data_IF_297529823576
#
_entry.id   IF_297529823576
#
_cell.length_a   1.000
_cell.length_b   1.000
_cell.length_c   1.000
_cell.angle_alpha   90.00
_cell.angle_beta   90.00
_cell.angle_gamma   90.00
#
_symmetry.space_group_name_H-M   'P 1'
#
loop_
_entity.id
_entity.type
_entity.pdbx_description
1 polymer ?
#
# COMPACT_ATOMS: atom_id res chain seq x y z
N UNK A 1 16.62 9.02 6.44
CA UNK A 1 16.27 8.36 4.47
C UNK A 1 16.45 7.13 5.10
N UNK A 2 14.96 6.27 4.53
CA UNK A 2 15.30 5.19 3.50
C UNK A 2 15.97 5.26 2.22
N UNK A 3 17.01 4.35 1.55
CA UNK A 3 16.91 4.45 0.51
C UNK A 3 17.14 2.99 -0.58
N UNK A 4 16.32 2.79 -1.54
CA UNK A 4 16.62 1.51 -2.08
C UNK A 4 16.35 2.01 -3.50
N UNK A 5 17.44 1.28 -4.25
CA UNK A 5 17.93 1.31 -5.29
C UNK A 5 16.49 0.55 -6.46
N UNK A 6 15.55 1.22 -6.77
CA UNK A 6 14.37 0.76 -7.76
C UNK A 6 15.11 0.15 -9.17
N UNK A 7 16.11 0.88 -9.49
CA UNK A 7 16.82 -0.02 -10.43
C UNK A 7 17.18 -1.54 -10.44
N UNK A 8 18.16 -1.88 -9.51
CA UNK A 8 18.00 -2.79 -8.84
C UNK A 8 17.05 -3.85 -9.22
N UNK A 9 15.65 -3.17 -8.20
CA UNK A 9 14.30 -4.02 -8.28
C UNK A 9 14.01 -4.21 -9.19
N UNK A 10 14.19 -3.62 -10.38
CA UNK A 10 13.52 -3.84 -11.83
C UNK A 10 14.34 -5.09 -12.23
N UNK A 11 15.38 -5.23 -12.01
CA UNK A 11 16.52 -6.43 -12.80
C UNK A 11 16.55 -7.85 -11.72
N UNK A 12 16.13 -7.43 -10.46
CA UNK A 12 16.12 -8.70 -9.54
C UNK A 12 14.90 -10.09 -10.37
N UNK A 13 14.05 -9.24 -11.07
CA UNK A 13 13.51 -10.75 -11.53
C UNK A 13 12.68 -10.45 -13.04
N UNK A 14 13.84 -10.72 -13.71
CA UNK A 14 13.55 -10.75 -15.32
C UNK A 14 12.31 -10.98 -16.01
N UNK A 15 11.42 -12.00 -15.48
CA UNK A 15 9.85 -12.67 -15.79
C UNK A 15 9.02 -11.28 -15.37
N UNK A 16 9.49 -10.75 -14.88
CA UNK A 16 8.54 -9.58 -14.17
C UNK A 16 8.92 -8.22 -14.96
N UNK A 17 9.71 -8.02 -15.82
CA UNK A 17 10.96 -6.62 -15.72
C UNK A 17 9.88 -5.64 -16.21
N UNK A 18 8.93 -6.01 -17.29
CA UNK A 18 8.37 -4.83 -18.04
C UNK A 18 7.20 -3.77 -17.34
N UNK A 19 6.27 -4.96 -16.18
CA UNK A 19 5.40 -4.38 -15.28
C UNK A 19 6.50 -3.72 -13.79
N UNK A 20 7.72 -3.76 -13.38
CA UNK A 20 8.60 -3.17 -12.79
C UNK A 20 9.21 -2.00 -13.30
N UNK A 21 9.12 -2.31 -14.51
CA UNK A 21 9.84 -1.01 -15.51
C UNK A 21 8.38 0.35 -15.18
N UNK A 22 7.12 -0.08 -15.50
CA UNK A 22 6.29 0.66 -15.59
C UNK A 22 5.85 1.20 -14.26
N UNK A 23 6.18 0.26 -12.54
CA UNK A 23 6.01 0.85 -11.72
C UNK A 23 7.25 2.05 -11.19
N UNK A 24 8.51 1.41 -11.93
CA UNK A 24 9.71 2.88 -11.43
C UNK A 24 9.14 3.52 -12.35
N UNK A 25 8.51 4.16 -13.83
CA UNK A 25 8.15 4.81 -14.04
C UNK A 25 7.23 5.84 -13.61
N UNK A 26 5.83 5.32 -13.04
CA UNK A 26 5.17 5.69 -12.31
C UNK A 26 5.24 5.96 -10.89
N UNK A 27 6.19 5.81 -10.23
CA UNK A 27 6.81 6.47 -9.10
C UNK A 27 8.06 7.52 -9.20
N UNK A 28 8.44 7.89 -10.54
CA UNK A 28 9.15 8.77 -10.52
C UNK A 28 8.42 9.84 -11.52
N UNK A 29 7.44 9.55 -11.71
CA UNK A 29 6.46 10.29 -12.52
C UNK A 29 6.08 11.28 -11.34
N UNK A 30 5.51 10.46 -10.29
CA UNK A 30 4.94 11.06 -8.77
C UNK A 30 5.99 11.53 -8.50
N UNK A 31 7.48 11.25 -7.79
CA UNK A 31 8.71 12.34 -7.37
C UNK A 31 8.92 13.38 -8.38
N UNK A 32 8.60 13.48 -9.52
CA UNK A 32 9.12 14.38 -10.74
C UNK A 32 7.97 15.83 -10.33
N UNK A 33 6.74 15.56 -9.95
CA UNK A 33 5.63 16.40 -9.79
C UNK A 33 5.20 17.17 -8.66
N UNK A 34 5.60 18.00 -7.81
CA UNK A 34 5.42 18.36 -6.06
C UNK A 34 4.21 18.52 -5.81
N UNK A 35 2.93 18.48 -6.35
CA UNK A 35 1.77 18.38 -6.09
C UNK A 35 1.26 16.87 -5.79
N UNK A 36 1.80 16.08 -6.64
CA UNK A 36 1.46 14.21 -6.92
C UNK A 36 2.51 13.85 -5.92
N UNK A 37 4.15 14.34 -5.37
CA UNK A 37 4.97 13.80 -4.52
C UNK A 37 4.44 14.22 -2.81
N UNK A 38 3.90 15.52 -2.95
CA UNK A 38 3.21 15.73 -1.31
C UNK A 38 2.13 14.95 -1.09
N UNK A 39 0.97 14.64 -1.89
CA UNK A 39 -0.23 14.04 -2.05
C UNK A 39 -0.12 12.80 -1.94
N UNK A 40 0.47 11.91 -3.00
CA UNK A 40 0.22 10.46 -3.39
C UNK A 40 1.46 9.80 -2.15
N UNK A 41 1.08 9.29 -0.78
CA UNK A 41 1.49 9.02 0.22
C UNK A 41 1.57 6.90 -0.12
N UNK A 42 2.50 6.33 -0.43
CA UNK A 42 2.54 5.16 -1.04
C UNK A 42 2.46 4.36 0.10
N UNK A 43 1.85 3.40 -0.07
CA UNK A 43 1.51 2.18 1.18
C UNK A 43 1.20 0.72 0.37
N UNK A 44 0.72 -0.44 1.61
CA UNK A 44 0.43 -1.43 0.46
C UNK A 44 1.72 -2.15 0.25
N UNK A 45 1.32 -3.34 -0.93
CA UNK A 45 1.67 -4.65 -1.41
C UNK A 45 3.39 -4.07 -1.89
N UNK A 46 3.36 -3.08 -2.81
CA UNK A 46 4.35 -2.44 -3.15
C UNK A 46 5.45 -1.75 -2.50
N UNK A 47 5.02 -1.41 -1.48
CA UNK A 47 5.92 -0.32 -0.30
C UNK A 47 6.66 -1.98 0.15
N UNK A 48 5.49 -2.86 0.69
CA UNK A 48 6.76 -4.09 1.14
C UNK A 48 7.48 -5.06 0.43
N UNK A 49 7.62 -4.62 -0.69
CA UNK A 49 8.38 -5.41 -1.96
C UNK A 49 9.51 -3.98 -1.92
N UNK A 50 9.14 -2.90 -2.56
CA UNK A 50 10.66 -2.16 -2.43
C UNK A 50 10.80 -1.70 -1.28
N UNK A 51 10.52 -1.61 -0.09
CA UNK A 51 10.64 -0.58 1.26
C UNK A 51 11.55 -1.88 2.17
N UNK A 52 10.60 -3.22 2.04
CA UNK A 52 11.15 -4.45 3.16
C UNK A 52 11.91 -5.52 2.33
N UNK A 53 11.76 -5.57 1.06
CA UNK A 53 12.40 -6.21 0.08
C UNK A 53 11.20 -7.85 0.37
N UNK A 54 9.85 -7.92 0.44
CA UNK A 54 9.22 -8.91 0.89
C UNK A 54 9.56 -9.67 -0.60
N UNK A 55 9.10 -10.81 -0.48
CA UNK A 55 8.95 -11.63 -1.54
C UNK A 55 7.58 -11.80 -1.82
N UNK A 56 6.65 -11.37 -1.47
CA UNK A 56 5.66 -11.83 -1.64
C UNK A 56 4.90 -10.43 -3.27
N UNK A 57 4.69 -11.06 -4.41
CA UNK A 57 4.61 -10.71 -5.73
C UNK A 57 2.88 -9.28 -5.36
N UNK A 58 3.66 -8.68 -5.96
CA UNK A 58 1.56 -7.68 -5.84
C UNK A 58 1.46 -7.22 -7.20
N UNK A 59 0.78 -6.60 -8.06
CA UNK A 59 0.48 -6.12 -9.20
C UNK A 59 -0.47 -4.83 -9.01
N UNK A 60 -0.84 -4.32 -7.69
CA UNK A 60 -1.41 -2.68 -7.53
C UNK A 60 -0.61 -2.13 -6.61
N UNK A 61 -0.47 -1.09 -7.08
CA UNK A 61 -0.13 -0.01 -6.28
C UNK A 61 -0.56 0.78 -5.31
N UNK A 62 -0.75 1.40 -4.00
CA UNK A 62 -1.34 1.88 -2.99
C UNK A 62 -1.31 3.13 -2.85
N UNK A 63 -1.96 4.19 -2.67
CA UNK A 63 -1.23 5.20 -2.20
C UNK A 63 -2.47 5.75 -1.30
N UNK A 64 -2.21 7.19 -0.35
CA UNK A 64 -2.98 7.75 0.37
C UNK A 64 -2.74 9.23 0.17
N UNK A 65 -3.94 9.94 0.87
CA UNK A 65 -3.58 11.16 0.90
C UNK A 65 -4.66 12.01 1.67
N UNK A 66 -4.94 12.69 2.69
CA UNK A 66 -5.83 14.11 3.51
C UNK A 66 -6.45 14.50 2.52
N UNK A 67 -6.40 14.42 1.29
CA UNK A 67 -7.59 15.36 0.54
C UNK A 67 -8.64 14.78 0.83
N UNK A 68 -9.70 15.99 0.78
CA UNK A 68 -11.04 15.51 0.77
C UNK A 68 -11.84 14.99 -0.04
N UNK A 69 -12.62 14.13 -0.46
CA UNK A 69 -13.05 13.83 -2.03
C UNK A 69 -13.98 15.00 -2.28
N UNK A 70 -14.47 15.74 -1.63
CA UNK A 70 -15.15 17.12 -2.13
C UNK A 70 -14.08 18.24 -2.57
N UNK A 71 -12.93 18.14 -2.03
CA UNK A 71 -12.01 19.02 -2.73
C UNK A 71 -10.92 18.23 -3.74
N UNK A 72 -10.90 17.22 -4.15
CA UNK A 72 -10.24 16.40 -5.04
C UNK A 72 -11.09 16.68 -6.33
N UNK A 73 -10.12 17.23 -7.52
CA UNK A 73 -10.25 18.05 -8.62
C UNK A 73 -10.20 16.36 -9.46
N UNK A 74 -10.58 15.09 -9.87
CA UNK A 74 -10.04 14.20 -10.62
C UNK A 74 -9.62 14.79 -12.08
N UNK A 75 -10.34 15.72 -12.78
CA UNK A 75 -9.55 15.97 -13.88
C UNK A 75 -8.47 16.62 -14.09
N UNK A 76 -8.38 17.68 -13.34
CA UNK A 76 -6.77 18.41 -12.57
C UNK A 76 -5.61 17.22 -12.18
N UNK A 77 -6.08 16.51 -11.61
CA UNK A 77 -5.26 15.28 -11.28
C UNK A 77 -4.72 14.78 -12.33
N UNK A 78 -5.66 14.25 -12.98
CA UNK A 78 -5.76 13.02 -14.15
C UNK A 78 -4.55 13.71 -14.74
N UNK A 79 -4.40 15.21 -15.40
CA UNK A 79 -3.68 16.11 -16.32
C UNK A 79 -2.51 16.16 -16.16
N UNK A 80 -2.89 16.54 -14.95
CA UNK A 80 -0.79 16.67 -14.07
C UNK A 80 -0.20 15.44 -14.04
N UNK A 81 -1.13 14.05 -13.57
CA UNK A 81 -0.16 13.00 -13.86
C UNK A 81 0.01 12.62 -15.03
N UNK A 82 -1.08 12.77 -16.54
CA UNK A 82 -0.48 12.08 -17.77
C UNK A 82 0.50 13.26 -18.42
N UNK A 83 0.97 14.54 -17.56
CA UNK A 83 1.97 15.82 -17.80
C UNK A 83 3.21 14.77 -17.46
N UNK A 84 3.19 14.25 -16.05
CA UNK A 84 4.20 13.76 -15.23
C UNK A 84 4.56 12.59 -15.80
N UNK A 85 4.24 11.75 -16.27
CA UNK A 85 3.65 10.24 -16.90
C UNK A 85 4.71 10.47 -18.24
N UNK A 86 4.69 11.36 -19.05
CA UNK A 86 5.23 11.41 -20.05
C UNK A 86 7.09 12.08 -20.29
N UNK A 87 6.67 12.79 -19.01
CA UNK A 87 8.19 12.97 -18.53
C UNK A 87 8.78 11.57 -18.26
N UNK A 88 8.72 10.98 -17.77
CA UNK A 88 8.88 9.82 -16.63
C UNK A 88 9.43 8.68 -17.84
N UNK A 89 8.36 8.56 -18.79
CA UNK A 89 8.78 7.58 -19.72
C UNK A 89 9.40 8.21 -20.65
N UNK A 90 10.20 9.62 -20.71
CA UNK A 90 11.23 9.76 -21.62
C UNK A 90 12.63 9.49 -20.90
N UNK A 91 12.33 9.87 -19.71
CA UNK A 91 13.77 10.00 -18.81
C UNK A 91 14.53 8.56 -18.30
N UNK A 92 13.18 7.96 -18.24
CA UNK A 92 13.41 5.98 -17.88
C UNK A 92 14.46 5.23 -18.64
N UNK A 93 14.37 5.89 -20.05
CA UNK A 93 15.35 5.34 -20.95
C UNK A 93 14.45 3.62 -21.30
N UNK A 94 13.74 3.25 -20.65
CA UNK A 94 13.58 1.18 -20.77
C UNK A 94 12.76 1.16 -22.02
N UNK A 95 12.50 1.80 -23.36
CA UNK A 95 11.80 1.89 -24.35
C UNK A 95 10.53 1.59 -24.09
N UNK A 96 9.54 1.60 -22.92
CA UNK A 96 8.65 0.87 -22.66
C UNK A 96 7.66 2.73 -22.48
N UNK A 97 6.42 2.97 -23.32
CA UNK A 97 5.21 3.89 -22.90
C UNK A 97 4.57 3.67 -21.90
N UNK A 98 3.72 4.63 -20.82
CA UNK A 98 2.90 4.26 -20.04
C UNK A 98 2.12 5.42 -19.91
N UNK A 99 0.80 4.81 -20.26
CA UNK A 99 -0.27 6.38 -20.25
C UNK A 99 -1.74 5.81 -19.42
N UNK A 100 -2.12 6.82 -18.87
CA UNK A 100 -3.64 6.40 -18.06
C UNK A 100 -4.22 6.19 -18.75
N UNK A 101 -4.69 4.79 -19.35
CA UNK A 101 -6.06 4.38 -19.34
C UNK A 101 -7.67 4.04 -18.82
N UNK A 102 -7.38 4.62 -17.35
CA UNK A 102 -8.69 5.10 -16.79
C UNK A 102 -8.33 5.81 -15.67
N UNK A 103 -9.42 6.67 -15.04
CA UNK A 103 -9.09 7.18 -13.49
C UNK A 103 -10.74 8.03 -13.43
N UNK A 104 -11.04 6.62 -12.28
CA UNK A 104 -12.26 7.36 -11.77
C UNK A 104 -12.52 7.21 -10.60
N UNK A 105 -13.30 8.22 -9.99
CA UNK A 105 -13.94 7.97 -8.32
C UNK A 105 -15.30 6.91 -7.66
N UNK A 106 -14.32 6.48 -6.98
CA UNK A 106 -15.48 5.34 -6.31
C UNK A 106 -15.59 5.19 -5.05
N UNK A 107 -16.45 5.15 -4.40
CA UNK A 107 -18.26 5.39 -4.88
C UNK A 107 -18.22 6.78 -5.48
N UNK A 108 -19.25 6.64 -6.96
CA UNK A 108 -18.92 7.85 -7.44
C UNK A 108 -19.90 8.95 -6.29
N UNK A 109 -20.57 8.67 -5.34
CA UNK A 109 -21.25 9.84 -4.58
C UNK A 109 -19.97 10.54 -3.91
N UNK A 110 -20.46 11.83 -3.74
CA UNK A 110 -19.48 13.01 -3.27
C UNK A 110 -19.42 12.72 -1.69
N UNK A 111 -20.38 12.37 -1.16
CA UNK A 111 -20.83 11.87 0.32
C UNK A 111 -20.13 10.78 1.13
N UNK A 112 -18.97 9.87 -0.04
CA UNK A 112 -18.27 8.81 0.67
C UNK A 112 -17.83 8.93 1.49
N UNK A 113 -17.68 8.23 2.56
CA UNK A 113 -16.41 8.75 3.91
C UNK A 113 -15.43 7.81 3.66
N UNK A 114 -15.01 6.59 2.68
CA UNK A 114 -14.01 5.77 2.25
C UNK A 114 -14.13 6.17 0.74
N UNK A 115 -13.86 7.09 -0.05
CA UNK A 115 -13.56 6.92 -1.63
C UNK A 115 -12.26 6.71 -1.91
N UNK A 116 -11.97 6.58 -3.05
CA UNK A 116 -10.91 6.31 -3.73
C UNK A 116 -10.75 6.61 -5.27
N UNK A 117 -9.91 7.32 -5.44
CA UNK A 117 -9.32 7.42 -7.13
C UNK A 117 -8.51 5.86 -7.92
N UNK A 118 -9.38 5.16 -8.30
CA UNK A 118 -8.78 3.96 -9.00
C UNK A 118 -8.26 4.65 -10.66
N UNK A 119 -7.24 4.24 -10.52
CA UNK A 119 -6.39 4.31 -11.73
C UNK A 119 -6.07 3.36 -12.28
N UNK A 120 -5.77 3.06 -13.79
CA UNK A 120 -5.17 1.89 -14.39
C UNK A 120 -4.28 2.60 -15.34
N UNK A 121 -2.58 2.42 -15.44
CA UNK A 121 -1.80 2.70 -16.53
C UNK A 121 -1.36 1.76 -17.31
N UNK A 122 -1.95 2.00 -18.59
CA UNK A 122 -1.60 0.78 -19.57
C UNK A 122 0.22 1.01 -19.51
N UNK A 123 0.43 -0.01 -19.70
CA UNK A 123 2.27 -0.04 -20.52
C UNK A 123 2.18 -1.09 -21.58
N UNK A 124 3.59 -0.67 -22.31
CA UNK A 124 3.51 -1.71 -23.57
C UNK A 124 5.67 -1.06 -24.18
N UNK A 125 5.99 -2.08 -24.75
CA UNK A 125 6.91 -1.82 -25.36
C UNK A 125 6.99 -0.81 -26.82
N UNK A 126 7.78 0.59 -26.64
CA UNK A 126 7.09 1.24 -28.27
C UNK A 126 7.85 0.35 -29.54
N UNK A 127 6.48 0.75 -30.39
CA UNK A 127 6.79 0.25 -31.53
C UNK A 127 6.13 -1.18 -31.62
N UNK A 128 5.59 -1.69 -30.33
CA UNK A 128 4.73 -3.28 -30.64
C UNK A 128 3.69 -3.16 -30.75
N UNK A 129 2.82 -4.08 -31.21
CA UNK A 129 1.57 -4.46 -31.77
C UNK A 129 0.27 -3.69 -30.36
N UNK A 130 1.29 -4.10 -29.20
CA UNK A 130 0.38 -3.64 -27.91
C UNK A 130 0.76 -1.97 -27.41
N UNK A 131 1.45 -1.48 -28.05
CA UNK A 131 1.55 0.09 -27.82
C UNK A 131 0.57 0.57 -28.65
N UNK A 132 0.18 0.07 -29.83
CA UNK A 132 -0.91 0.99 -30.91
C UNK A 132 -2.18 0.18 -30.15
N UNK A 133 -2.43 -0.65 -29.34
CA UNK A 133 -3.33 -0.36 -28.28
C UNK A 133 -3.49 0.22 -26.81
N UNK A 134 -2.04 0.53 -26.46
CA UNK A 134 -2.17 1.65 -25.48
C UNK A 134 -2.18 3.13 -25.88
N UNK A 135 -1.66 3.25 -26.99
CA UNK A 135 -1.91 4.84 -27.94
C UNK A 135 -3.90 4.33 -28.08
N UNK A 136 -4.76 4.03 -28.25
CA UNK A 136 -5.64 3.94 -28.45
C UNK A 136 -6.48 3.68 -27.31
N UNK A 137 -5.79 3.63 -26.12
CA UNK A 137 -6.70 3.61 -24.58
C UNK A 137 -7.10 2.42 -24.25
N UNK A 138 -6.96 0.70 -25.00
CA UNK A 138 -7.39 -0.91 -24.89
C UNK A 138 -5.98 -1.51 -24.76
N UNK A 139 -5.01 -0.87 -23.78
CA UNK A 139 -4.09 -1.70 -23.25
C UNK A 139 -4.22 -3.55 -22.37
N UNK A 140 -3.60 -3.87 -22.74
CA UNK A 140 -3.73 -5.26 -22.35
C UNK A 140 -2.54 -5.51 -20.90
N UNK A 141 -2.43 -4.61 -20.57
CA UNK A 141 -0.70 -4.50 -19.45
C UNK A 141 -1.43 -3.77 -18.99
N UNK A 142 -1.87 -3.71 -17.76
CA UNK A 142 -1.96 -2.26 -16.46
C UNK A 142 -1.60 -2.46 -15.14
N UNK A 143 -0.78 -1.24 -14.99
CA UNK A 143 -0.71 -1.29 -13.13
C UNK A 143 -1.65 -0.95 -13.00
N UNK A 144 -2.57 -1.01 -11.70
CA UNK A 144 -3.55 -0.49 -10.85
C UNK A 144 -2.81 0.42 -9.77
N UNK A 145 -3.68 1.41 -9.46
CA UNK A 145 -3.19 2.22 -8.48
C UNK A 145 -4.26 2.21 -7.63
N UNK A 146 -4.60 2.38 -6.24
CA UNK A 146 -5.71 2.72 -5.77
C UNK A 146 -5.49 3.65 -5.00
N UNK A 147 -6.14 4.79 -5.12
CA UNK A 147 -5.65 5.88 -4.42
C UNK A 147 -6.43 6.72 -3.42
N UNK A 148 -6.67 6.31 -1.93
CA UNK A 148 -7.13 6.52 -1.16
C UNK A 148 -7.35 7.73 -0.43
N UNK A 149 -8.90 8.42 -0.48
CA UNK A 149 -8.53 9.91 -0.04
C UNK A 149 -9.40 10.02 1.46
N UNK A 150 -9.74 10.80 1.94
CA UNK A 150 -9.99 11.33 3.58
C UNK A 150 -8.95 10.72 4.17
N UNK A 151 -7.95 10.15 4.21
CA UNK A 151 -7.23 9.33 4.97
C UNK A 151 -5.27 9.90 5.29
N UNK A 152 -5.57 10.57 6.10
CA UNK A 152 -4.42 11.14 6.61
C UNK A 152 -3.45 10.62 7.06
N UNK A 153 -2.23 10.95 6.90
CA UNK A 153 -1.15 9.80 7.15
C UNK A 153 -0.22 11.05 8.02
N UNK A 154 0.08 10.30 9.26
CA UNK A 154 0.98 10.37 10.91
C UNK A 154 2.40 10.82 10.21
N UNK A 155 3.64 11.10 10.31
CA UNK A 155 5.07 11.52 10.01
C UNK A 155 4.87 10.17 8.42
N UNK A 156 4.21 10.63 7.25
CA UNK A 156 4.99 10.02 6.15
C UNK A 156 6.32 10.12 6.09
N UNK A 157 7.67 8.69 5.85
CA UNK A 157 8.67 8.97 5.69
C UNK A 157 9.13 9.35 3.99
N UNK A 158 10.01 10.36 4.00
CA UNK A 158 10.79 10.07 2.69
C UNK A 158 11.74 9.20 2.16
N UNK A 159 11.82 8.65 0.95
CA UNK A 159 11.94 7.25 0.35
C UNK A 159 12.33 7.60 -0.65
N UNK A 160 13.84 7.19 -0.58
CA UNK A 160 14.62 7.57 -1.69
C UNK A 160 14.84 6.40 -3.28
N UNK A 161 14.08 6.70 -4.49
CA UNK A 161 14.29 5.61 -5.31
C UNK A 161 15.43 5.81 -6.12
N UNK A 162 16.40 6.64 -6.18
CA UNK A 162 17.35 6.88 -7.17
C UNK A 162 17.47 8.07 -7.30
N UNK A 163 18.72 8.70 -7.50
CA UNK A 163 19.03 9.82 -7.65
C UNK A 163 18.50 11.02 -7.26
N UNK A 164 17.86 11.35 -5.78
CA UNK A 164 17.10 12.41 -5.55
C UNK A 164 15.64 11.83 -6.29
N UNK A 165 15.02 11.60 -6.62
CA UNK A 165 14.16 11.12 -6.77
C UNK A 165 12.93 10.33 -5.39
N UNK A 166 12.53 11.03 -4.83
CA UNK A 166 12.05 11.19 -3.45
C UNK A 166 10.77 11.35 -3.97
N UNK A 167 9.76 9.79 -2.80
CA UNK A 167 8.17 9.95 -2.45
C UNK A 167 8.03 9.59 -1.40
N UNK A 168 6.69 10.17 -0.84
CA UNK A 168 6.61 9.97 1.01
C UNK A 168 5.88 8.66 0.63
N UNK A 169 5.80 8.00 1.80
CA UNK A 169 5.44 6.53 2.41
C UNK A 169 4.86 6.28 3.32
N UNK A 170 4.42 5.26 3.59
CA UNK A 170 3.81 4.93 5.02
C UNK A 170 4.95 4.86 5.61
N UNK A 171 5.16 4.87 7.05
CA UNK A 171 6.43 4.33 8.50
C UNK A 171 5.84 3.13 8.47
N UNK A 172 7.39 2.19 9.28
CA UNK A 172 6.89 0.94 9.70
C UNK A 172 5.39 1.21 10.84
N UNK A 173 5.48 1.89 11.45
CA UNK A 173 4.14 2.36 12.23
C UNK A 173 3.05 2.27 11.37
N UNK A 174 2.77 3.16 10.89
CA UNK A 174 1.46 3.37 10.01
C UNK A 174 1.29 2.40 9.05
N UNK A 175 2.41 1.26 8.18
CA UNK A 175 2.25 -0.06 7.67
C UNK A 175 1.61 -1.37 8.91
N UNK A 176 2.37 -1.12 10.12
CA UNK A 176 1.71 -2.35 10.80
C UNK A 176 0.44 -1.84 11.33
N UNK A 177 0.15 -0.71 11.95
CA UNK A 177 -1.36 -0.12 12.54
C UNK A 177 -2.09 0.02 11.38
N UNK A 178 -2.39 -0.07 10.01
CA UNK A 178 -3.43 0.18 9.11
C UNK A 178 -3.19 -1.47 8.79
N UNK A 179 -2.50 -2.40 8.64
CA UNK A 179 -2.39 -3.99 8.51
C UNK A 179 -3.49 -4.53 9.59
N UNK A 180 -3.17 -4.55 10.64
CA UNK A 180 -3.62 -4.76 12.04
C UNK A 180 -5.52 -4.55 11.68
N UNK A 181 -5.80 -2.82 11.65
CA UNK A 181 -6.59 -2.12 11.06
C UNK A 181 -7.76 -3.73 10.32
N UNK A 182 -7.07 -3.24 9.14
CA UNK A 182 -7.30 -3.92 8.01
C UNK A 182 -8.11 -5.61 8.48
N UNK A 183 -7.10 -6.02 9.28
CA UNK A 183 -7.43 -7.65 9.61
C UNK A 183 -8.72 -7.53 10.66
N UNK A 184 -8.58 -6.29 11.77
CA UNK A 184 -9.79 -6.49 12.69
C UNK A 184 -11.11 -5.99 12.60
N UNK A 185 -11.24 -5.06 11.09
CA UNK A 185 -12.28 -5.45 10.20
C UNK A 185 -12.93 -5.88 9.49
N UNK A 186 -12.30 -6.84 9.11
CA UNK A 186 -12.39 -8.17 7.83
C UNK A 186 -13.76 -8.38 8.24
N UNK A 187 -14.53 -8.89 9.65
CA UNK A 187 -15.40 -9.16 10.15
C UNK A 187 -16.69 -8.45 9.59
N UNK A 188 -16.57 -7.23 10.33
CA UNK A 188 -17.83 -6.31 9.85
C UNK A 188 -17.78 -5.78 8.33
N UNK A 189 -16.98 -6.07 7.74
CA UNK A 189 -16.85 -5.72 6.18
C UNK A 189 -17.14 -7.14 5.21
N UNK A 190 -17.91 -8.20 5.86
CA UNK A 190 -17.86 -9.54 5.17
C UNK A 190 -16.20 -9.76 4.35
N UNK A 191 -15.27 -9.22 4.75
CA UNK A 191 -14.22 -9.66 3.68
C UNK A 191 -13.10 -10.92 4.34
N UNK A 192 -12.20 -11.40 3.07
CA UNK A 192 -11.09 -12.35 3.60
C UNK A 192 -10.36 -11.69 3.52
N UNK A 193 -8.97 -11.55 4.76
CA UNK A 193 -7.55 -10.79 4.47
C UNK A 193 -6.23 -11.44 4.21
N UNK A 194 -6.49 -12.78 3.79
CA UNK A 194 -5.20 -13.45 3.41
C UNK A 194 -3.99 -13.15 3.55
N UNK A 195 -3.94 -12.10 2.94
CA UNK A 195 -2.18 -11.33 2.58
C UNK A 195 -1.87 -11.19 4.22
N UNK A 196 -2.75 -10.45 4.86
CA UNK A 196 -2.43 -9.08 6.17
C UNK A 196 -1.70 -9.92 7.39
N UNK A 197 -1.87 -11.08 7.27
CA UNK A 197 -0.88 -12.02 8.41
C UNK A 197 0.27 -11.95 8.07
N UNK A 198 0.21 -12.72 6.87
CA UNK A 198 1.83 -12.75 6.48
C UNK A 198 3.03 -11.61 6.23
N UNK A 199 2.20 -10.40 5.70
CA UNK A 199 2.79 -9.55 5.31
C UNK A 199 3.02 -8.37 6.93
N UNK A 200 2.32 -8.75 7.94
CA UNK A 200 2.49 -8.55 9.23
C UNK A 200 3.58 -9.22 9.78
N UNK A 201 3.60 -10.19 9.84
CA UNK A 201 4.79 -11.32 10.32
C UNK A 201 5.77 -11.14 9.23
N UNK A 202 5.86 -10.65 8.11
CA UNK A 202 6.94 -10.18 7.49
C UNK A 202 7.60 -9.01 7.74
N UNK A 203 6.78 -7.64 7.99
CA UNK A 203 6.96 -6.68 8.51
C UNK A 203 8.06 -6.52 10.16
N UNK A 204 7.09 -7.66 11.32
CA UNK A 204 7.76 -7.70 12.44
C UNK A 204 8.82 -8.58 12.64
N UNK A 205 9.00 -9.53 11.87
CA UNK A 205 10.11 -10.91 12.07
C UNK A 205 11.50 -10.38 12.28
N UNK A 206 11.84 -8.83 11.44
CA UNK A 206 13.25 -8.69 11.29
C UNK A 206 13.38 -7.21 12.00
N UNK A 207 12.95 -6.76 12.29
CA UNK A 207 12.68 -5.43 12.42
C UNK A 207 12.76 -4.96 14.19
N UNK A 208 14.36 -4.52 14.47
CA UNK A 208 14.55 -4.11 16.05
C UNK A 208 13.53 -3.26 16.58
N UNK A 209 12.86 -2.17 15.74
CA UNK A 209 11.53 -1.65 16.56
C UNK A 209 10.14 -2.15 16.43
N UNK A 210 10.22 -3.26 16.28
CA UNK A 210 9.30 -4.34 16.85
C UNK A 210 9.50 -4.29 18.56
N UNK A 211 9.91 -4.29 18.97
CA UNK A 211 10.73 -4.36 20.46
C UNK A 211 10.57 -3.16 21.19
N UNK A 212 10.80 -1.95 20.29
CA UNK A 212 10.90 -0.60 21.20
C UNK A 212 9.17 -0.44 21.64
N UNK A 213 9.25 0.11 23.14
CA UNK A 213 8.45 0.11 23.89
C UNK A 213 7.52 1.74 23.18
N UNK A 214 8.58 2.40 22.52
CA UNK A 214 7.55 4.22 22.18
C UNK A 214 7.33 3.46 20.65
N UNK A 215 7.55 2.70 20.24
CA UNK A 215 7.44 2.35 18.99
C UNK A 215 6.11 1.61 19.14
N UNK A 216 5.63 0.62 20.05
CA UNK A 216 4.80 0.18 20.44
C UNK A 216 3.26 0.97 20.54
N UNK A 217 3.63 2.21 21.66
CA UNK A 217 3.22 3.18 21.89
C UNK A 217 2.60 3.43 20.53
N UNK A 218 3.17 4.21 19.63
CA UNK A 218 3.18 4.78 18.42
C UNK A 218 1.75 3.79 17.98
N UNK A 219 2.37 2.36 17.71
CA UNK A 219 1.17 1.85 16.64
C UNK A 219 0.12 1.23 17.25
N UNK A 220 0.04 1.57 18.63
CA UNK A 220 -1.38 1.44 18.96
C UNK A 220 -1.93 2.52 19.17
N UNK A 221 -1.42 3.94 19.20
CA UNK A 221 -2.38 5.36 19.33
C UNK A 221 -3.16 5.35 17.61
N UNK A 222 -2.13 4.81 16.75
CA UNK A 222 -2.06 4.49 15.38
C UNK A 222 -3.37 3.85 14.94
N UNK A 223 -3.42 2.90 15.75
CA UNK A 223 -4.16 1.67 15.29
C UNK A 223 -5.77 2.31 15.71
N UNK A 224 -5.70 2.87 16.99
CA UNK A 224 -6.62 3.16 17.22
C UNK A 224 -7.68 4.41 16.78
N UNK A 225 -6.60 5.28 16.46
CA UNK A 225 -7.07 6.98 15.45
C UNK A 225 -7.94 5.95 14.11
N UNK A 226 -7.21 5.28 13.18
CA UNK A 226 -7.87 4.72 12.24
C UNK A 226 -8.42 3.56 12.32
N UNK A 227 -8.99 3.60 13.60
CA UNK A 227 -9.93 2.27 14.04
C UNK A 227 -11.38 3.34 14.28
N UNK A 228 -11.06 4.15 14.58
CA UNK A 228 -12.19 5.12 14.80
C UNK A 228 -12.55 5.68 13.67
N UNK A 229 -11.68 6.54 12.81
CA UNK A 229 -12.03 7.09 11.79
C UNK A 229 -13.00 6.11 10.82
N UNK A 230 -12.78 4.53 11.01
CA UNK A 230 -13.66 3.31 10.80
C UNK A 230 -14.91 3.25 11.02
N UNK A 231 -14.84 3.74 12.45
CA UNK A 231 -16.05 3.46 13.04
C UNK A 231 -16.00 1.53 13.59
N UNK A 232 -14.90 1.83 13.91
CA UNK A 232 -14.27 0.10 14.21
C UNK A 232 -13.73 0.31 15.90
N UNK A 233 -14.73 -0.68 16.93
CA UNK A 233 -13.77 -1.01 18.09
C UNK A 233 -12.76 -1.53 18.30
N UNK A 234 -11.51 -1.42 18.95
CA UNK A 234 -10.77 -2.51 18.97
C UNK A 234 -9.89 -2.53 20.50
N UNK A 235 -10.09 -3.91 21.20
CA UNK A 235 -9.63 -4.26 22.81
C UNK A 235 -8.47 -5.09 22.48
N UNK A 236 -7.92 -5.49 23.42
CA UNK A 236 -6.87 -6.07 23.61
C UNK A 236 -6.45 -7.11 23.26
N UNK A 237 -8.02 -7.68 23.22
CA UNK A 237 -8.20 -9.17 22.76
C UNK A 237 -9.03 -9.26 21.33
N UNK A 238 -9.04 -8.68 20.44
CA UNK A 238 -9.52 -8.69 19.59
C UNK A 238 -8.87 -9.54 18.53
N UNK A 239 -7.56 -9.83 18.33
CA UNK A 239 -6.99 -10.88 17.51
C UNK A 239 -7.25 -12.37 18.30
N UNK A 240 -7.76 -12.33 19.34
CA UNK A 240 -7.92 -13.48 19.97
C UNK A 240 -9.22 -13.96 19.70
N UNK A 241 -9.90 -13.64 18.74
CA UNK A 241 -11.54 -13.48 18.61
C UNK A 241 -11.39 -14.66 17.37
N UNK A 242 -11.87 -15.80 17.21
CA UNK A 242 -11.96 -16.87 16.22
C UNK A 242 -12.80 -16.76 14.86
N UNK A 243 -13.44 -16.05 15.16
CA UNK A 243 -13.75 -15.64 13.79
C UNK A 243 -12.78 -14.35 13.01
N UNK A 244 -11.96 -13.64 13.68
CA UNK A 244 -10.77 -13.04 12.87
C UNK A 244 -9.47 -13.92 12.80
N UNK A 245 -9.27 -14.96 13.37
CA UNK A 245 -8.39 -16.07 13.13
C UNK A 245 -9.29 -16.56 11.65
N UNK A 246 -10.49 -17.30 11.44
CA UNK A 246 -10.94 -17.95 10.49
C UNK A 246 -10.85 -17.21 9.28
N UNK A 247 -11.10 -15.98 9.35
CA UNK A 247 -11.15 -15.21 8.28
C UNK A 247 -10.11 -15.01 7.59
N UNK A 248 -9.12 -14.69 8.70
CA UNK A 248 -7.10 -14.55 8.24
C UNK A 248 -6.95 -15.98 7.31
N UNK A 249 -7.41 -17.21 7.89
CA UNK A 249 -7.17 -18.36 7.42
C UNK A 249 -7.31 -18.44 6.23
N UNK A 250 -8.76 -18.09 5.86
CA UNK A 250 -9.60 -18.40 5.12
C UNK A 250 -8.78 -17.64 3.49
N UNK A 251 -8.93 -18.98 2.41
CA UNK A 251 -7.59 -18.52 1.45
C UNK A 251 -6.28 -18.15 1.81
N UNK A 252 -5.49 -18.59 2.55
CA UNK A 252 -4.40 -18.19 3.43
C UNK A 252 -3.08 -19.42 2.26
N UNK A 253 -4.01 -20.34 1.60
CA UNK A 253 -2.86 -21.38 1.09
C UNK A 253 -2.75 -21.07 0.06
N UNK A 254 -3.78 -20.05 -0.70
CA UNK A 254 -3.77 -19.49 -2.46
C UNK A 254 -2.75 -18.55 -2.12
N UNK A 255 -2.13 -18.42 -1.59
CA UNK A 255 -1.38 -17.26 -1.32
C UNK A 255 0.42 -17.89 -1.75
N UNK A 256 0.19 -19.16 -1.76
CA UNK A 256 1.59 -19.84 -2.37
C UNK A 256 2.50 -19.15 -3.42
N UNK A 257 1.46 -19.33 -4.75
CA UNK A 257 1.35 -19.16 -5.84
C UNK A 257 2.40 -17.14 -6.07
N UNK A 258 1.71 -16.74 -4.98
CA UNK A 258 2.71 -15.28 -5.05
C UNK A 258 3.37 -14.88 -4.19
N UNK A 259 4.34 -16.23 -3.17
CA UNK A 259 5.45 -15.89 -2.48
C UNK A 259 6.43 -16.50 -2.87
N UNK A 260 7.96 -15.87 -3.37
CA UNK A 260 8.77 -16.86 -3.54
C UNK A 260 9.64 -17.95 -2.35
N UNK A 261 9.41 -18.88 -2.38
CA UNK A 261 10.01 -19.48 -1.38
C UNK A 261 8.64 -20.40 -0.72
N UNK A 262 8.76 -21.35 0.43
CA UNK A 262 7.74 -21.99 1.26
C UNK A 262 6.95 -20.88 1.37
N UNK A 263 5.66 -20.85 1.87
CA UNK A 263 4.71 -20.21 2.29
C UNK A 263 5.01 -20.65 3.90
N UNK A 264 4.72 -19.86 4.61
CA UNK A 264 5.07 -20.53 6.23
C UNK A 264 3.84 -20.69 6.99
N UNK A 265 3.53 -21.78 7.56
CA UNK A 265 2.38 -22.47 8.31
C UNK A 265 1.52 -20.95 9.34
N UNK A 266 0.31 -21.29 8.70
CA UNK A 266 -0.41 -20.09 9.03
C UNK A 266 -0.75 -20.22 10.58
N UNK A 267 -0.65 -21.22 11.85
CA UNK A 267 -1.03 -21.18 13.01
C UNK A 267 0.34 -20.32 13.36
N UNK A 268 1.48 -20.43 12.92
CA UNK A 268 2.96 -20.38 13.52
C UNK A 268 2.61 -18.37 13.24
N UNK A 269 3.01 -18.18 12.22
CA UNK A 269 2.75 -16.53 11.86
C UNK A 269 1.71 -15.54 12.57
N UNK A 270 0.56 -16.54 12.51
CA UNK A 270 -0.93 -15.70 13.24
C UNK A 270 -0.46 -15.65 14.71
N UNK A 271 -0.22 -16.74 15.44
CA UNK A 271 0.28 -16.62 16.56
C UNK A 271 1.43 -15.92 17.22
N UNK A 272 2.35 -15.54 15.94
CA UNK A 272 3.17 -14.47 16.41
C UNK A 272 2.90 -13.20 16.47
N UNK A 273 1.86 -12.66 15.43
CA UNK A 273 1.21 -11.75 15.27
C UNK A 273 0.35 -11.36 16.31
N UNK A 274 -0.46 -12.49 16.47
CA UNK A 274 -1.05 -12.38 17.81
C UNK A 274 -0.53 -11.72 19.18
N UNK A 275 0.54 -12.61 19.64
CA UNK A 275 1.49 -12.47 20.59
C UNK A 275 1.85 -10.93 20.09
N UNK A 276 2.42 -10.36 19.52
CA UNK A 276 2.64 -8.98 19.35
C UNK A 276 1.65 -8.22 19.72
N UNK A 277 0.50 -8.02 19.09
CA UNK A 277 -0.43 -7.58 19.18
C UNK A 277 -0.85 -7.45 20.77
N UNK A 278 -1.31 -8.57 21.41
CA UNK A 278 -1.63 -8.88 23.45
C UNK A 278 -0.40 -8.20 24.27
N UNK A 279 0.19 -7.89 23.37
CA UNK A 279 2.02 -7.12 24.26
C UNK A 279 1.76 -5.70 23.44
N UNK A 280 0.85 -5.14 22.97
CA UNK A 280 0.92 -3.75 23.02
C UNK A 280 0.34 -3.05 24.13
N UNK A 281 0.80 -1.75 24.50
CA UNK A 281 0.98 -1.21 25.99
C UNK A 281 -1.11 -0.66 25.65
N UNK A 282 -1.72 -1.44 25.98
CA UNK A 282 -3.40 -1.32 26.29
C UNK A 282 -3.51 -0.60 27.30
N UNK A 283 -2.91 -1.00 28.38
CA UNK A 283 -3.21 -0.54 30.17
C UNK A 283 -3.34 1.78 29.80
N UNK A 284 -2.38 2.18 29.11
CA UNK A 284 -2.21 3.52 28.92
C UNK A 284 -3.33 3.61 27.97
N UNK A 285 -4.23 3.47 27.60
CA UNK A 285 -5.46 3.97 26.84
C UNK A 285 -6.53 3.05 27.20
N UNK A 286 -6.87 2.20 27.89
CA UNK A 286 -8.19 2.26 28.65
C UNK A 286 -8.52 3.17 29.91
N UNK A 287 -7.45 3.59 30.44
CA UNK A 287 -7.44 4.48 31.68
C UNK A 287 -7.84 6.08 31.18
N UNK A 288 -7.74 6.11 29.60
CA UNK A 288 -8.28 7.44 28.72
C UNK A 288 -9.74 7.68 29.24
N UNK A 289 -10.20 8.74 29.34
CA UNK A 289 -11.90 9.18 30.37
C UNK A 289 -12.36 9.20 28.74
N UNK A 290 -11.69 8.97 27.66
CA UNK A 290 -12.78 8.65 25.89
C UNK A 290 -13.28 7.10 26.01
N UNK A 291 -13.03 6.71 27.08
CA UNK A 291 -13.64 5.00 26.65
C UNK A 291 -14.39 4.64 28.25
N UNK A 292 -14.59 5.17 29.16
CA UNK A 292 -16.19 5.21 29.68
C UNK A 292 -17.34 6.10 29.15
#
# INVERSE_FOLDING_TARGET
MQKFDIGEWVNQKPDQRTFRQAVHIILTAIAGTPSLQTNMIMKGGVLLAIGYNSQRYTKDIDFSTAIKRSSFDVDDFRRQFEESLLYAVETAGYGLDCQIQNCISRPENENATFPSIQISIGYAEKGSPAHKRLLAKKATMVVRIDYSLNEPVEEPVLFELEKDNLIYTYSFVEMVAEKLRGVLQQEERKRFRRQDIYDLHYLLSDQPLREDTKTKETILARLIDKSKNRNLLVDPNAMSNPEIRRRSEAEYKKLAPEIEGDLPPFDEIYNFVESFYLRLPWKCYISSPFWQ
#
